data_IF_236856507514
#
_entry.id   IF_236856507514
#
_cell.length_a   1.000
_cell.length_b   1.000
_cell.length_c   1.000
_cell.angle_alpha   90.00
_cell.angle_beta   90.00
_cell.angle_gamma   90.00
#
_symmetry.space_group_name_H-M   'P 1'
#
loop_
_entity.id
_entity.type
_entity.pdbx_description
1 polymer ?
#
# COMPACT_ATOMS: atom_id res chain seq x y z
N UNK A 1 128.62 110.34 34.02
CA UNK A 1 127.18 110.52 33.75
C UNK A 1 126.83 109.64 32.79
N UNK A 2 127.06 109.62 31.93
CA UNK A 2 126.76 108.50 30.76
C UNK A 2 126.18 107.13 30.89
N UNK A 3 127.02 106.29 31.63
CA UNK A 3 126.76 105.13 32.19
C UNK A 3 125.84 104.79 32.82
N UNK A 4 125.31 105.55 34.13
CA UNK A 4 124.64 105.25 34.48
C UNK A 4 122.95 105.60 34.30
N UNK A 5 122.73 106.15 33.12
CA UNK A 5 121.55 106.56 32.87
C UNK A 5 121.43 105.12 31.62
N UNK A 6 122.57 104.73 30.91
CA UNK A 6 122.71 103.69 30.08
C UNK A 6 121.57 102.18 31.28
N UNK A 7 122.15 102.24 32.35
CA UNK A 7 121.39 101.22 32.97
C UNK A 7 120.37 101.29 33.33
N UNK A 8 120.13 102.98 33.77
CA UNK A 8 118.32 102.76 34.16
C UNK A 8 117.49 102.66 33.35
N UNK A 9 117.71 102.83 32.02
CA UNK A 9 117.03 102.59 30.73
C UNK A 9 117.17 101.21 30.37
N UNK A 10 118.06 100.35 30.95
CA UNK A 10 118.30 98.83 30.56
C UNK A 10 117.37 98.21 31.65
N UNK A 11 117.46 98.77 32.69
CA UNK A 11 116.61 98.33 34.44
C UNK A 11 114.79 98.54 33.91
N UNK A 12 114.72 99.73 33.29
CA UNK A 12 113.17 100.28 32.73
C UNK A 12 112.85 99.03 31.83
N UNK A 13 113.61 98.81 30.45
CA UNK A 13 112.90 98.24 29.54
C UNK A 13 113.04 96.55 30.15
N UNK A 14 113.80 95.44 31.25
CA UNK A 14 113.54 94.68 31.94
C UNK A 14 112.31 94.65 32.85
N UNK A 15 112.02 96.00 33.50
CA UNK A 15 110.87 95.76 34.34
C UNK A 15 109.35 96.25 33.76
N UNK A 16 109.24 96.57 32.41
CA UNK A 16 108.37 97.03 31.23
C UNK A 16 108.45 95.62 30.54
N UNK A 17 108.97 94.82 30.52
CA UNK A 17 109.39 93.95 29.58
C UNK A 17 108.37 92.64 30.51
N UNK A 18 108.91 92.68 32.00
CA UNK A 18 108.62 91.47 33.44
C UNK A 18 106.99 91.90 33.34
N UNK A 19 106.55 93.34 33.11
CA UNK A 19 105.52 93.91 33.53
C UNK A 19 104.40 93.29 31.93
N UNK A 20 105.03 93.11 31.22
CA UNK A 20 103.97 93.24 30.10
C UNK A 20 103.79 91.41 29.58
N UNK A 21 104.77 90.76 29.99
CA UNK A 21 105.38 89.27 29.86
C UNK A 21 104.08 88.91 31.41
N UNK A 22 104.16 89.32 32.30
CA UNK A 22 103.49 89.14 33.40
C UNK A 22 101.65 89.20 33.72
N UNK A 23 101.45 90.44 32.57
CA UNK A 23 100.29 90.81 32.21
C UNK A 23 99.11 89.90 30.84
N UNK A 24 100.52 89.78 30.06
CA UNK A 24 100.10 88.89 28.78
C UNK A 24 100.07 87.06 29.05
N UNK A 25 100.57 87.16 30.49
CA UNK A 25 100.54 85.63 30.88
C UNK A 25 99.45 85.61 31.93
N UNK A 26 98.74 86.84 32.67
CA UNK A 26 98.05 86.64 33.35
C UNK A 26 96.38 86.82 32.26
N UNK A 27 96.51 87.51 31.53
CA UNK A 27 95.98 87.58 30.23
C UNK A 27 95.29 86.01 29.59
N UNK A 28 96.66 84.82 29.20
CA UNK A 28 96.29 83.89 29.04
C UNK A 28 95.59 82.69 29.99
N UNK A 29 96.07 83.23 31.41
CA UNK A 29 95.62 82.48 32.26
C UNK A 29 94.05 82.63 32.37
N UNK A 30 93.61 84.13 32.47
CA UNK A 30 91.88 84.34 32.28
C UNK A 30 91.31 83.47 31.38
N UNK A 31 92.04 83.91 29.92
CA UNK A 31 91.30 83.04 28.91
C UNK A 31 90.95 81.80 29.10
N UNK A 32 92.20 80.73 29.47
CA UNK A 32 92.17 79.26 29.46
C UNK A 32 91.12 78.53 30.30
N UNK A 33 90.70 79.57 31.73
CA UNK A 33 90.09 79.34 32.82
C UNK A 33 88.82 79.61 32.50
N UNK A 34 88.48 80.44 31.61
CA UNK A 34 87.26 81.06 31.54
C UNK A 34 86.63 80.18 29.73
N UNK A 35 87.76 79.60 29.34
CA UNK A 35 87.64 78.35 28.02
C UNK A 35 87.04 77.07 28.56
N UNK A 36 88.00 77.02 29.60
CA UNK A 36 87.82 75.47 30.70
C UNK A 36 86.60 76.00 31.38
N UNK A 37 86.06 76.52 32.02
CA UNK A 37 84.90 76.97 32.40
C UNK A 37 83.76 77.32 31.50
N UNK A 38 83.51 77.54 30.30
CA UNK A 38 82.06 77.30 29.16
C UNK A 38 82.40 75.84 28.87
N UNK A 39 83.31 75.36 29.03
CA UNK A 39 83.45 73.79 28.29
C UNK A 39 83.07 72.96 29.36
N UNK A 40 83.46 73.26 30.59
CA UNK A 40 82.87 72.32 31.65
C UNK A 40 81.24 72.85 31.67
N UNK A 41 81.04 73.87 31.65
CA UNK A 41 79.64 74.88 31.31
C UNK A 41 78.83 74.04 30.33
N UNK A 42 79.63 73.72 29.44
CA UNK A 42 78.90 73.18 28.15
C UNK A 42 78.16 71.61 28.18
N UNK A 43 79.70 71.03 28.67
CA UNK A 43 79.51 69.39 29.29
C UNK A 43 78.86 69.38 30.19
N UNK A 44 78.68 69.79 31.32
CA UNK A 44 77.41 69.62 32.17
C UNK A 44 76.15 69.80 31.48
N UNK A 45 75.76 71.00 30.98
CA UNK A 45 74.58 71.35 30.06
C UNK A 45 74.41 69.57 29.27
N UNK A 46 75.10 69.50 28.39
CA UNK A 46 75.19 68.69 27.01
C UNK A 46 74.36 66.82 28.21
N UNK A 47 75.24 66.97 29.33
CA UNK A 47 74.85 65.31 30.34
C UNK A 47 73.83 66.06 31.25
N UNK A 48 72.98 67.02 31.23
CA UNK A 48 71.83 67.69 32.00
C UNK A 48 70.74 67.11 31.11
N UNK A 49 70.86 67.73 29.52
CA UNK A 49 69.92 67.48 28.74
C UNK A 49 69.65 65.87 28.04
N UNK A 50 70.83 65.06 28.05
CA UNK A 50 70.87 63.82 27.90
C UNK A 50 70.08 63.22 28.77
N UNK A 51 70.62 63.81 30.30
CA UNK A 51 69.86 62.85 31.39
C UNK A 51 68.50 63.29 31.65
N UNK A 52 67.67 64.10 30.84
CA UNK A 52 66.44 64.87 30.51
C UNK A 52 66.03 64.11 29.51
N UNK A 53 66.64 63.80 28.54
CA UNK A 53 65.60 63.23 27.03
C UNK A 53 66.17 61.71 27.77
N UNK A 54 67.05 61.08 28.48
CA UNK A 54 67.13 59.75 29.15
C UNK A 54 65.39 59.66 29.85
N UNK A 55 65.19 60.27 30.85
CA UNK A 55 64.17 60.61 31.39
C UNK A 55 62.95 60.47 30.66
N UNK A 56 62.89 61.30 29.60
CA UNK A 56 61.62 62.08 29.29
C UNK A 56 61.13 60.14 27.96
N UNK A 57 62.12 59.89 27.84
CA UNK A 57 62.27 58.27 26.63
C UNK A 57 61.85 57.51 28.03
N UNK A 58 62.27 57.16 29.12
CA UNK A 58 61.90 56.23 29.75
C UNK A 58 60.58 56.34 30.10
N UNK A 59 60.04 57.40 30.67
CA UNK A 59 58.67 57.93 30.88
C UNK A 59 57.73 57.41 30.07
N UNK A 60 58.37 57.78 28.66
CA UNK A 60 57.15 57.71 27.22
C UNK A 60 56.95 56.17 27.41
N UNK A 61 58.21 55.44 27.62
CA UNK A 61 58.36 53.67 27.55
C UNK A 61 57.13 52.98 28.41
N UNK A 62 57.61 53.74 29.09
CA UNK A 62 56.61 52.85 30.77
C UNK A 62 55.49 53.32 30.09
N UNK A 63 55.13 54.69 30.01
CA UNK A 63 53.27 55.43 29.68
C UNK A 63 52.93 54.09 28.39
N UNK A 64 53.63 53.87 27.21
CA UNK A 64 53.43 53.22 26.04
C UNK A 64 53.09 51.94 26.35
N UNK A 65 54.31 51.08 27.59
CA UNK A 65 53.73 49.55 27.90
C UNK A 65 52.70 49.45 29.26
N UNK A 66 52.32 50.85 29.66
CA UNK A 66 51.42 50.63 30.46
C UNK A 66 49.79 51.32 29.32
N UNK A 67 49.73 51.91 28.69
CA UNK A 67 48.74 51.87 27.64
C UNK A 67 48.16 50.41 26.75
N UNK A 68 49.41 49.94 26.43
CA UNK A 68 49.49 48.69 25.69
C UNK A 68 49.34 46.69 26.43
N UNK A 69 49.72 47.39 27.87
CA UNK A 69 49.04 46.34 28.76
C UNK A 69 47.54 46.77 29.34
N UNK A 70 47.07 47.70 29.52
CA UNK A 70 45.81 48.46 29.79
C UNK A 70 45.03 47.71 28.67
N UNK A 71 45.27 48.12 27.40
CA UNK A 71 44.51 47.79 26.02
C UNK A 71 44.59 46.07 25.76
N UNK A 72 45.44 45.34 26.39
CA UNK A 72 45.69 43.80 26.33
C UNK A 72 44.71 43.72 27.14
N UNK A 73 44.36 44.20 28.46
CA UNK A 73 43.44 43.29 29.55
C UNK A 73 42.26 44.01 29.21
N UNK A 74 41.97 44.85 28.44
CA UNK A 74 40.58 45.73 28.31
C UNK A 74 40.14 44.52 27.29
N UNK A 75 40.80 43.97 26.15
CA UNK A 75 40.50 43.64 25.42
C UNK A 75 40.38 41.51 25.49
N UNK A 76 41.31 41.55 26.24
CA UNK A 76 40.91 40.03 27.50
C UNK A 76 39.95 39.91 27.92
N UNK A 77 39.19 41.12 28.78
CA UNK A 77 38.30 41.04 29.35
C UNK A 77 36.65 41.71 28.60
N UNK A 78 37.09 41.61 27.60
CA UNK A 78 36.14 41.59 26.51
C UNK A 78 35.70 40.52 26.20
N UNK A 79 37.08 39.43 25.36
CA UNK A 79 36.46 38.83 25.11
C UNK A 79 36.37 37.39 25.81
N UNK A 80 36.86 37.78 27.11
CA UNK A 80 36.18 36.51 28.27
C UNK A 80 34.49 36.86 28.86
N UNK A 81 34.74 37.92 28.53
CA UNK A 81 33.42 38.02 28.74
C UNK A 81 32.40 37.66 27.43
N UNK A 82 32.23 37.86 26.47
CA UNK A 82 31.80 37.28 24.96
C UNK A 82 32.05 35.82 25.42
N UNK A 83 32.74 35.16 25.61
CA UNK A 83 33.04 33.82 25.68
C UNK A 83 32.05 33.20 27.03
N UNK A 84 32.05 34.06 28.34
CA UNK A 84 31.01 33.56 29.15
C UNK A 84 29.83 33.75 28.52
N UNK A 85 29.20 34.88 27.95
CA UNK A 85 27.83 34.96 27.40
C UNK A 85 27.82 33.38 26.70
N UNK A 86 28.61 33.21 25.65
CA UNK A 86 28.28 31.77 24.78
C UNK A 86 28.27 30.62 25.38
N UNK A 87 29.00 30.67 26.62
CA UNK A 87 28.69 29.75 27.34
C UNK A 87 27.64 29.32 28.42
N UNK A 88 27.13 30.18 28.65
CA UNK A 88 25.53 30.72 29.62
C UNK A 88 24.65 30.25 28.39
N UNK A 89 24.82 30.91 27.60
CA UNK A 89 23.64 30.62 25.87
C UNK A 89 23.86 29.14 25.67
N UNK A 90 24.51 28.05 25.55
CA UNK A 90 24.91 27.45 25.31
C UNK A 90 24.37 26.14 26.65
N UNK A 91 25.00 26.19 27.95
CA UNK A 91 24.41 25.71 29.01
C UNK A 91 22.92 25.71 28.95
N UNK A 92 22.09 26.74 29.09
CA UNK A 92 20.55 26.96 28.78
C UNK A 92 19.94 26.04 27.55
N UNK A 93 20.67 26.26 26.74
CA UNK A 93 20.30 25.56 25.19
C UNK A 93 20.21 23.82 25.64
N UNK A 94 21.12 23.46 26.15
CA UNK A 94 21.50 22.17 26.56
C UNK A 94 20.42 21.93 27.76
N UNK A 95 20.40 22.50 29.27
CA UNK A 95 19.15 22.38 30.05
C UNK A 95 17.61 22.14 29.35
N UNK A 96 17.38 23.42 28.28
CA UNK A 96 16.26 22.45 27.55
C UNK A 96 16.08 21.90 26.87
N UNK A 97 16.97 20.97 26.47
CA UNK A 97 17.23 19.98 25.52
C UNK A 97 17.44 19.04 26.59
N UNK A 98 17.69 18.57 27.16
CA UNK A 98 17.78 17.52 28.00
C UNK A 98 16.50 17.70 28.90
N UNK A 99 15.44 18.67 29.56
CA UNK A 99 14.61 18.97 29.64
C UNK A 99 13.42 18.64 28.84
N UNK A 100 13.43 18.71 27.66
CA UNK A 100 12.81 18.16 26.40
C UNK A 100 12.93 16.47 26.52
N UNK A 101 14.12 16.32 26.95
CA UNK A 101 14.18 14.58 26.42
C UNK A 101 13.68 14.07 27.47
N UNK A 102 13.88 14.41 28.66
CA UNK A 102 13.32 13.67 30.01
C UNK A 102 11.58 13.62 29.65
N UNK A 103 10.83 14.82 29.17
CA UNK A 103 9.67 14.95 29.40
C UNK A 103 9.67 13.93 28.31
N UNK A 104 9.89 13.79 27.10
CA UNK A 104 9.37 12.40 25.95
C UNK A 104 10.02 11.17 26.56
N UNK A 105 10.68 10.89 27.36
CA UNK A 105 11.04 9.85 28.45
C UNK A 105 9.56 9.31 29.03
N UNK A 106 9.50 10.24 29.84
CA UNK A 106 8.25 10.26 30.87
C UNK A 106 7.09 9.63 29.72
N UNK A 107 6.78 10.58 28.76
CA UNK A 107 5.93 9.98 28.08
C UNK A 107 5.56 9.11 27.01
N UNK A 108 6.96 8.30 27.07
CA UNK A 108 7.17 7.34 26.27
C UNK A 108 7.20 6.01 27.40
N UNK A 109 7.74 6.13 28.45
CA UNK A 109 6.78 5.18 29.59
C UNK A 109 5.91 4.74 30.16
N UNK A 110 5.07 5.96 29.98
CA UNK A 110 3.61 5.91 30.01
C UNK A 110 2.61 5.15 29.46
N UNK A 111 3.07 5.94 27.71
CA UNK A 111 2.73 4.60 26.47
C UNK A 111 3.04 3.26 27.17
N UNK A 112 4.67 2.85 27.16
CA UNK A 112 4.73 1.72 27.43
C UNK A 112 4.39 1.08 28.05
N UNK A 113 3.43 1.34 29.19
CA UNK A 113 2.74 0.79 30.77
C UNK A 113 1.49 0.69 29.67
N UNK A 114 1.01 1.79 29.44
CA UNK A 114 -0.43 1.75 28.96
C UNK A 114 -0.63 0.68 27.78
N UNK A 115 0.42 0.54 26.59
CA UNK A 115 0.35 -0.93 26.17
C UNK A 115 0.89 -2.20 26.35
N UNK A 116 1.38 -2.44 27.45
CA UNK A 116 1.63 -3.26 28.22
C UNK A 116 0.32 -3.84 29.05
N UNK A 117 -0.40 -3.10 29.37
CA UNK A 117 -1.54 -2.95 30.10
C UNK A 117 -2.91 -3.48 28.86
N UNK A 118 -2.88 -3.49 27.62
CA UNK A 118 -3.37 -3.73 27.06
C UNK A 118 -3.22 -4.78 26.16
N UNK A 119 -1.93 -5.16 26.17
CA UNK A 119 -1.59 -6.60 25.51
C UNK A 119 -1.85 -7.84 26.73
N UNK A 120 -1.46 -7.45 27.64
CA UNK A 120 -2.54 -8.60 28.93
C UNK A 120 -3.71 -8.66 29.16
N UNK A 121 -4.11 -7.25 28.77
CA UNK A 121 -5.70 -7.42 28.66
C UNK A 121 -6.63 -8.19 26.80
N UNK A 122 -5.12 -8.47 26.26
CA UNK A 122 -5.92 -8.81 25.35
C UNK A 122 -5.51 -10.71 25.19
N UNK A 123 -4.12 -10.91 26.21
CA UNK A 123 -3.87 -12.11 26.29
C UNK A 123 -5.14 -12.74 27.24
N UNK A 124 -6.02 -12.42 28.35
CA UNK A 124 -6.97 -12.68 28.88
C UNK A 124 -7.81 -12.56 28.27
N UNK A 125 -8.10 -12.03 27.00
CA UNK A 125 -9.73 -11.98 26.30
C UNK A 125 -9.72 -13.13 25.39
N UNK A 126 -8.29 -13.81 24.68
CA UNK A 126 -7.67 -14.70 24.19
C UNK A 126 -8.11 -15.71 24.61
N UNK A 127 -7.28 -15.79 25.95
CA UNK A 127 -7.54 -17.13 26.89
C UNK A 127 -9.26 -17.80 27.31
N UNK A 128 -9.61 -16.79 27.10
CA UNK A 128 -11.17 -16.66 27.68
C UNK A 128 -12.11 -17.26 26.25
N UNK A 129 -11.76 -16.65 25.30
CA UNK A 129 -12.42 -16.88 24.07
C UNK A 129 -11.42 -18.79 23.67
N UNK A 130 -10.52 -18.91 23.42
CA UNK A 130 -10.27 -20.51 23.74
C UNK A 130 -11.10 -21.28 24.72
N UNK A 131 -10.98 -20.98 25.77
CA UNK A 131 -11.81 -21.78 26.53
C UNK A 131 -13.38 -21.71 26.46
N UNK A 132 -14.14 -20.86 25.63
CA UNK A 132 -15.40 -20.83 25.05
C UNK A 132 -15.29 -21.63 24.07
N UNK A 133 -14.31 -21.53 23.43
CA UNK A 133 -14.17 -22.18 21.80
C UNK A 133 -14.55 -23.78 22.27
N UNK A 134 -13.52 -24.18 23.22
CA UNK A 134 -13.44 -25.56 23.89
C UNK A 134 -15.05 -26.08 24.44
N UNK A 135 -15.41 -25.50 25.14
CA UNK A 135 -16.50 -25.66 25.77
C UNK A 135 -17.79 -25.89 24.58
N UNK A 136 -17.99 -24.60 23.74
CA UNK A 136 -18.71 -24.86 22.75
C UNK A 136 -18.72 -26.34 21.88
N UNK A 137 -17.27 -26.55 21.83
CA UNK A 137 -16.89 -27.57 20.70
C UNK A 137 -17.50 -28.71 21.96
N UNK A 138 -17.61 -29.56 23.03
CA UNK A 138 -18.12 -30.04 23.63
C UNK A 138 -19.16 -30.25 24.05
N UNK A 139 -19.72 -29.12 23.94
CA UNK A 139 -21.56 -28.65 23.86
C UNK A 139 -22.70 -29.57 22.72
N UNK A 140 -21.68 -28.94 21.95
CA UNK A 140 -22.53 -29.36 20.23
C UNK A 140 -21.71 -30.86 19.80
N UNK A 141 -21.11 -31.34 20.22
CA UNK A 141 -20.85 -33.35 20.33
C UNK A 141 -21.72 -33.78 21.38
N UNK A 142 -21.95 -33.14 22.74
CA UNK A 142 -22.90 -33.65 23.71
C UNK A 142 -24.37 -33.18 23.03
N UNK A 143 -24.78 -32.76 21.96
CA UNK A 143 -25.79 -32.49 21.77
C UNK A 143 -25.72 -33.65 20.27
N UNK A 144 -24.60 -33.33 19.37
CA UNK A 144 -24.83 -34.52 18.93
C UNK A 144 -25.02 -35.61 19.02
N UNK A 145 -24.48 -36.27 20.21
CA UNK A 145 -24.70 -37.92 21.19
C UNK A 145 -26.21 -37.97 21.45
N UNK A 146 -26.98 -36.72 21.99
CA UNK A 146 -28.04 -36.95 22.60
C UNK A 146 -28.98 -37.06 21.49
N UNK A 147 -29.06 -36.53 20.23
CA UNK A 147 -30.03 -36.46 18.98
C UNK A 147 -29.71 -37.89 18.61
N UNK A 148 -28.30 -38.27 18.52
CA UNK A 148 -27.78 -39.85 17.95
C UNK A 148 -29.21 -40.85 18.69
N UNK A 149 -28.58 -40.87 20.20
CA UNK A 149 -29.60 -41.79 21.13
C UNK A 149 -30.84 -41.68 21.01
N UNK A 150 -31.73 -40.15 20.92
CA UNK A 150 -32.98 -40.14 20.40
C UNK A 150 -33.75 -40.49 19.34
N UNK A 151 -33.08 -40.07 18.06
CA UNK A 151 -33.35 -40.73 16.62
C UNK A 151 -32.82 -42.11 16.63
N UNK A 152 -32.38 -42.96 17.42
CA UNK A 152 -32.27 -44.52 17.75
C UNK A 152 -31.17 -44.48 16.32
N UNK A 153 -30.41 -43.79 15.50
CA UNK A 153 -29.96 -44.11 14.65
C UNK A 153 -28.77 -42.95 14.60
N UNK A 154 -27.47 -43.48 14.43
CA UNK A 154 -26.57 -42.23 13.99
C UNK A 154 -27.05 -41.50 12.73
N UNK A 155 -25.87 -40.02 12.72
CA UNK A 155 -26.23 -39.41 11.10
C UNK A 155 -25.87 -40.53 9.97
N UNK A 156 -24.76 -41.40 10.42
CA UNK A 156 -24.65 -42.07 8.70
C UNK A 156 -25.66 -43.08 8.71
N UNK A 157 -26.30 -43.58 9.37
CA UNK A 157 -27.75 -44.69 9.42
C UNK A 157 -28.67 -43.60 9.17
N UNK A 158 -28.89 -42.44 9.64
CA UNK A 158 -29.73 -41.85 8.82
C UNK A 158 -29.82 -41.35 7.35
N UNK A 159 -28.29 -40.97 7.07
CA UNK A 159 -28.66 -40.73 5.63
C UNK A 159 -28.45 -41.88 4.98
N UNK A 160 -27.77 -43.56 5.22
CA UNK A 160 -27.92 -44.20 5.10
C UNK A 160 -29.56 -45.20 4.63
N UNK A 161 -30.27 -44.70 5.69
CA UNK A 161 -31.94 -45.04 5.36
C UNK A 161 -32.60 -44.29 4.61
N UNK A 162 -32.36 -42.97 4.24
CA UNK A 162 -32.94 -41.89 3.63
C UNK A 162 -32.50 -42.18 2.45
N UNK A 163 -31.34 -42.91 1.92
CA UNK A 163 -30.84 -42.88 0.94
C UNK A 163 -31.69 -44.12 0.00
N UNK A 164 -31.97 -45.18 0.87
CA UNK A 164 -32.62 -46.81 0.68
C UNK A 164 -33.80 -46.25 0.35
N UNK A 165 -34.31 -45.35 1.08
CA UNK A 165 -36.10 -45.08 1.13
C UNK A 165 -36.32 -44.04 -0.46
N UNK A 166 -35.38 -43.22 -0.65
CA UNK A 166 -35.39 -42.92 -2.01
C UNK A 166 -34.90 -43.37 -3.37
N UNK A 167 -34.20 -44.69 -3.41
CA UNK A 167 -33.98 -45.62 -4.14
C UNK A 167 -35.09 -46.74 -4.14
N UNK A 168 -36.01 -46.61 -3.19
CA UNK A 168 -37.09 -47.48 -3.26
C UNK A 168 -38.12 -47.25 -3.80
N UNK A 169 -38.18 -45.65 -3.85
CA UNK A 169 -39.33 -44.79 -3.97
C UNK A 169 -39.65 -44.48 -5.60
N UNK A 170 -37.82 -44.21 -6.15
CA UNK A 170 -37.69 -44.10 -7.40
C UNK A 170 -38.12 -45.45 -8.30
N UNK A 171 -37.46 -46.78 -7.53
CA UNK A 171 -37.91 -47.57 -8.37
C UNK A 171 -39.48 -48.34 -8.33
N UNK A 172 -39.75 -48.07 -7.28
CA UNK A 172 -41.87 -47.81 -7.07
C UNK A 172 -42.24 -47.14 -8.61
N UNK A 173 -42.22 -45.98 -8.80
CA UNK A 173 -42.50 -45.07 -9.29
C UNK A 173 -42.09 -45.49 -11.30
N UNK A 174 -40.69 -45.87 -11.12
CA UNK A 174 -40.55 -46.81 -12.37
C UNK A 174 -41.41 -47.61 -13.02
N UNK A 175 -41.79 -48.65 -11.97
CA UNK A 175 -42.22 -49.72 -11.82
C UNK A 175 -43.67 -49.15 -12.98
N UNK A 176 -44.20 -48.21 -11.91
CA UNK A 176 -46.00 -47.55 -12.35
C UNK A 176 -45.72 -46.90 -13.95
N UNK A 177 -44.64 -46.37 -14.01
CA UNK A 177 -44.52 -45.74 -15.73
C UNK A 177 -44.42 -46.51 -16.62
N UNK A 178 -43.55 -47.65 -16.18
CA UNK A 178 -43.49 -48.84 -17.01
C UNK A 178 -45.11 -49.72 -17.49
N UNK A 179 -45.89 -49.99 -16.58
CA UNK A 179 -47.09 -50.32 -16.45
C UNK A 179 -48.04 -49.59 -17.01
N UNK A 180 -47.94 -47.98 -17.08
CA UNK A 180 -48.60 -47.62 -17.38
C UNK A 180 -48.01 -47.15 -18.98
N UNK A 181 -46.88 -47.33 -19.28
CA UNK A 181 -45.97 -47.28 -21.33
C UNK A 181 -46.58 -48.63 -21.75
N UNK A 182 -46.83 -49.44 -21.00
CA UNK A 182 -47.13 -51.10 -21.23
C UNK A 182 -48.86 -50.84 -21.40
N UNK A 183 -49.48 -50.64 -21.15
CA UNK A 183 -51.24 -50.59 -21.04
C UNK A 183 -51.22 -49.85 -21.98
N UNK A 184 -50.81 -48.41 -22.27
CA UNK A 184 -50.79 -47.25 -23.23
C UNK A 184 -50.38 -48.03 -24.75
N UNK A 185 -49.46 -48.61 -25.04
CA UNK A 185 -49.09 -49.59 -25.86
C UNK A 185 -49.97 -50.50 -26.77
N UNK A 186 -50.24 -51.36 -25.80
CA UNK A 186 -51.59 -52.36 -26.26
C UNK A 186 -52.62 -51.61 -26.66
N UNK A 187 -53.13 -50.96 -26.11
CA UNK A 187 -54.51 -50.09 -26.57
C UNK A 187 -53.79 -49.96 -27.99
N UNK A 188 -53.13 -48.79 -28.29
CA UNK A 188 -52.52 -48.06 -29.65
C UNK A 188 -52.07 -49.39 -30.01
N UNK A 189 -51.72 -50.50 -29.83
CA UNK A 189 -51.81 -51.48 -31.13
C UNK A 189 -52.91 -52.43 -31.03
N UNK A 190 -53.62 -52.44 -30.52
CA UNK A 190 -55.10 -52.90 -31.17
C UNK A 190 -55.77 -52.20 -31.11
N UNK A 191 -56.34 -50.70 -30.96
CA UNK A 191 -56.73 -50.11 -32.03
C UNK A 191 -56.37 -49.63 -33.59
N UNK A 192 -54.79 -49.60 -33.75
CA UNK A 192 -54.30 -49.21 -34.51
C UNK A 192 -54.65 -51.14 -35.85
N UNK A 193 -54.52 -52.50 -35.27
CA UNK A 193 -54.99 -53.64 -35.30
C UNK A 193 -56.04 -53.48 -36.18
N UNK A 194 -57.29 -53.15 -35.14
CA UNK A 194 -58.28 -53.20 -35.87
C UNK A 194 -58.44 -51.72 -37.01
N UNK A 195 -58.29 -50.66 -37.08
CA UNK A 195 -57.83 -50.06 -37.80
C UNK A 195 -57.10 -50.46 -39.44
N UNK A 196 -56.70 -51.31 -39.82
CA UNK A 196 -55.78 -52.84 -40.11
C UNK A 196 -56.45 -53.03 -40.75
N UNK A 197 -57.47 -53.60 -39.94
CA UNK A 197 -58.68 -55.28 -40.33
C UNK A 197 -59.61 -54.33 -40.71
N UNK A 198 -60.20 -53.49 -40.90
CA UNK A 198 -61.37 -52.17 -40.97
C UNK A 198 -60.50 -52.07 -42.47
N UNK A 199 -59.74 -51.55 -42.70
CA UNK A 199 -59.47 -50.74 -44.21
C UNK A 199 -59.58 -52.29 -45.36
N UNK A 200 -58.52 -53.64 -44.93
CA UNK A 200 -58.43 -54.30 -45.39
C UNK A 200 -60.19 -55.44 -45.95
N UNK A 201 -60.79 -54.78 -44.63
CA UNK A 201 -62.09 -55.80 -45.41
C UNK A 201 -62.85 -54.42 -46.23
N UNK A 202 -62.97 -53.14 -46.06
CA UNK A 202 -63.16 -52.39 -47.18
C UNK A 202 -62.24 -52.20 -48.33
N UNK A 203 -61.68 -52.98 -48.77
CA UNK A 203 -60.77 -52.94 -49.59
C UNK A 203 -61.59 -54.33 -50.89
N UNK A 204 -61.45 -55.06 -49.37
CA UNK A 204 -61.24 -56.41 -50.09
C UNK A 204 -63.23 -56.94 -50.41
N UNK A 205 -64.08 -56.42 -49.68
CA UNK A 205 -65.72 -57.04 -49.90
C UNK A 205 -66.27 -56.30 -50.83
N UNK A 206 -65.66 -55.57 -51.91
CA UNK A 206 -66.30 -55.17 -53.22
C UNK A 206 -65.99 -56.18 -54.24
N UNK A 207 -65.33 -56.95 -54.56
CA UNK A 207 -64.51 -57.39 -55.39
C UNK A 207 -65.22 -59.26 -54.63
N UNK A 208 -65.22 -59.34 -53.38
CA UNK A 208 -65.13 -60.43 -53.52
C UNK A 208 -67.04 -60.94 -52.75
N UNK A 209 -67.77 -59.66 -52.98
CA UNK A 209 -69.08 -59.78 -53.17
C UNK A 209 -69.47 -59.88 -54.99
N UNK A 210 -69.19 -59.16 -55.31
CA UNK A 210 -69.48 -58.83 -56.70
C UNK A 210 -68.96 -60.40 -57.64
N UNK A 211 -67.90 -61.14 -57.06
CA UNK A 211 -67.48 -62.46 -57.71
C UNK A 211 -68.53 -63.47 -57.37
N UNK A 212 -69.22 -63.57 -55.67
CA UNK A 212 -69.71 -64.62 -55.58
C UNK A 212 -71.41 -64.52 -55.84
N UNK A 213 -71.84 -63.04 -56.38
CA UNK A 213 -73.60 -63.19 -56.21
C UNK A 213 -74.02 -62.78 -57.73
N UNK A 214 -73.13 -62.68 -58.90
CA UNK A 214 -73.32 -62.79 -60.16
C UNK A 214 -72.65 -63.68 -60.41
N UNK A 215 -74.33 -64.40 -61.32
CA UNK A 215 -74.31 -65.71 -61.63
C UNK A 215 -75.20 -65.70 -62.99
N UNK A 216 -74.29 -65.95 -64.39
CA UNK A 216 -74.39 -66.03 -65.55
C UNK A 216 -75.28 -67.20 -66.21
N UNK A 217 -76.48 -67.01 -66.80
CA UNK A 217 -76.90 -68.22 -66.85
C UNK A 217 -77.09 -67.96 -68.58
N UNK A 218 -76.81 -69.39 -69.50
CA UNK A 218 -77.33 -68.75 -70.73
C UNK A 218 -78.27 -69.26 -71.22
N UNK A 219 -78.99 -68.50 -72.00
CA UNK A 219 -80.40 -68.48 -72.79
C UNK A 219 -80.34 -69.45 -73.83
N UNK A 220 -81.18 -70.17 -73.97
CA UNK A 220 -81.22 -71.14 -75.22
C UNK A 220 -81.66 -70.95 -76.69
N UNK A 221 -82.49 -69.48 -76.43
CA UNK A 221 -82.58 -68.76 -77.51
C UNK A 221 -83.53 -67.79 -77.59
N UNK A 222 -83.32 -66.60 -78.03
CA UNK A 222 -83.97 -64.95 -78.53
C UNK A 222 -85.67 -65.18 -78.31
N UNK A 223 -86.09 -66.51 -78.56
CA UNK A 223 -88.11 -66.47 -77.86
C UNK A 223 -87.80 -66.53 -76.44
N UNK A 224 -86.57 -67.39 -75.84
CA UNK A 224 -87.43 -67.61 -74.65
C UNK A 224 -86.86 -66.08 -73.62
N UNK A 225 -85.62 -65.30 -74.16
CA UNK A 225 -85.70 -64.10 -74.13
C UNK A 225 -86.36 -63.07 -74.19
N UNK A 226 -87.69 -63.15 -75.00
CA UNK A 226 -88.68 -62.62 -75.13
C UNK A 226 -90.01 -62.88 -73.97
N UNK A 227 -90.11 -64.33 -73.79
CA UNK A 227 -91.28 -65.07 -72.75
C UNK A 227 -90.47 -64.33 -71.45
N UNK A 228 -88.76 -64.43 -70.91
CA UNK A 228 -88.26 -64.52 -69.67
C UNK A 228 -88.76 -62.28 -69.79
N UNK A 229 -88.68 -61.59 -70.12
CA UNK A 229 -89.03 -60.37 -70.03
C UNK A 229 -90.39 -60.07 -70.17
N UNK A 230 -90.94 -60.20 -70.95
CA UNK A 230 -92.55 -60.53 -71.22
C UNK A 230 -93.12 -58.99 -71.60
N UNK A 231 -94.02 -58.65 -72.41
CA UNK A 231 -94.78 -57.56 -72.28
C UNK A 231 -94.70 -56.34 -71.33
N UNK A 232 -94.23 -55.08 -71.80
CA UNK A 232 -93.53 -54.29 -70.77
C UNK A 232 -92.93 -54.76 -69.43
N UNK A 233 -91.74 -55.77 -70.13
CA UNK A 233 -91.28 -56.15 -68.49
C UNK A 233 -91.82 -56.85 -67.73
N UNK A 234 -93.28 -57.01 -67.62
CA UNK A 234 -93.91 -57.63 -66.39
C UNK A 234 -93.24 -59.59 -65.70
N UNK A 235 -92.68 -59.68 -66.82
CA UNK A 235 -92.12 -61.39 -66.81
C UNK A 235 -90.80 -61.06 -65.72
N UNK A 236 -90.04 -60.24 -65.97
CA UNK A 236 -88.76 -59.88 -65.34
C UNK A 236 -88.87 -59.59 -63.86
N UNK A 237 -89.70 -58.19 -64.03
CA UNK A 237 -90.32 -57.96 -62.65
C UNK A 237 -91.11 -58.93 -61.65
N UNK A 238 -91.52 -59.62 -62.31
CA UNK A 238 -92.56 -60.55 -61.26
C UNK A 238 -91.08 -61.53 -60.61
N UNK A 239 -90.20 -61.60 -61.44
CA UNK A 239 -89.35 -62.83 -61.49
C UNK A 239 -87.98 -61.98 -60.25
N UNK A 240 -88.17 -61.28 -60.55
CA UNK A 240 -86.96 -60.24 -59.50
C UNK A 240 -87.70 -60.53 -58.38
N UNK A 241 -89.03 -59.81 -58.19
CA UNK A 241 -89.85 -59.66 -57.23
C UNK A 241 -89.90 -60.85 -56.04
N UNK A 242 -90.34 -61.68 -56.47
CA UNK A 242 -90.57 -63.10 -56.30
C UNK A 242 -89.13 -64.19 -55.60
N UNK A 243 -88.52 -63.86 -56.24
CA UNK A 243 -86.84 -64.77 -55.75
C UNK A 243 -85.81 -63.62 -54.97
N UNK A 244 -86.09 -61.46 -55.20
CA UNK A 244 -85.07 -60.72 -54.98
C UNK A 244 -83.59 -60.84 -55.59
N UNK A 245 -83.82 -61.19 -56.63
CA UNK A 245 -82.50 -61.30 -57.50
C UNK A 245 -82.62 -60.57 -58.51
N UNK A 246 -81.35 -58.98 -58.92
CA UNK A 246 -81.42 -58.58 -60.06
C UNK A 246 -81.13 -58.90 -61.47
N UNK A 247 -82.04 -59.31 -62.23
CA UNK A 247 -81.81 -59.46 -63.29
C UNK A 247 -81.07 -58.97 -64.69
N UNK A 248 -80.42 -58.73 -64.87
CA UNK A 248 -80.00 -58.37 -66.14
C UNK A 248 -79.31 -58.99 -67.37
N UNK A 249 -80.25 -58.73 -68.22
CA UNK A 249 -80.65 -59.27 -69.68
C UNK A 249 -79.74 -58.65 -70.96
N UNK A 250 -78.02 -59.41 -70.92
CA UNK A 250 -77.62 -58.66 -71.99
C UNK A 250 -77.87 -59.08 -73.16
N UNK A 251 -77.41 -58.32 -74.45
CA UNK A 251 -77.94 -58.55 -75.72
C UNK A 251 -76.59 -59.19 -76.94
N UNK A 252 -75.26 -59.21 -75.92
CA UNK A 252 -74.07 -59.46 -76.31
C UNK A 252 -74.06 -61.17 -76.51
N UNK A 253 -73.70 -61.79 -78.01
CA UNK A 253 -73.42 -63.01 -77.39
C UNK A 253 -72.27 -63.49 -77.73
N UNK A 254 -72.12 -64.42 -76.55
CA UNK A 254 -70.94 -64.72 -75.87
C UNK A 254 -69.60 -64.28 -75.86
N UNK A 255 -69.68 -63.86 -74.30
CA UNK A 255 -68.26 -64.02 -73.66
C UNK A 255 -68.87 -63.67 -72.50
#
# INVERSE_FOLDING_TARGET
MTVVNAIGLLLIGVFLGAGALWLVGRLRRRRLAELESRAHATAARIVEEARKEGDAIRKEAQSQAADLVSRAKADWEREARDHRSELIALEKRVAQKEESIDRKIEAFAQREAELAKREEGFRQKEGALEGRRVEYERLVDAVREKLEQTAGMTRDEAKRTLVEQMRDEARHDAARHIRQIESEAREEADRRAKKIVSIAIERLAGEFVAERTVSVVPLPSDDMKGRIIGREGRNIRAIEAATGVDLIIDDTPEV
#
